data_IF_982607887561
#
_entry.id   IF_982607887561
#
_cell.length_a   1.000
_cell.length_b   1.000
_cell.length_c   1.000
_cell.angle_alpha   90.00
_cell.angle_beta   90.00
_cell.angle_gamma   90.00
#
_symmetry.space_group_name_H-M   'P 1'
#
loop_
_entity.id
_entity.type
_entity.pdbx_description
1 polymer ?
#
# COMPACT_ATOMS: atom_id res chain seq x y z
N UNK A 1 -67.13 -3.26 -7.75
CA UNK A 1 -66.26 -3.32 -9.17
C UNK A 1 -64.68 -3.45 -8.65
N UNK A 2 -64.24 -4.84 -8.74
CA UNK A 2 -62.76 -5.04 -8.57
C UNK A 2 -61.95 -5.08 -9.99
N UNK A 3 -61.00 -4.24 -10.09
CA UNK A 3 -60.06 -4.31 -11.49
C UNK A 3 -59.23 -5.48 -10.91
N UNK A 4 -58.83 -6.42 -11.40
CA UNK A 4 -57.73 -7.43 -11.23
C UNK A 4 -56.73 -7.12 -12.57
N UNK A 5 -55.63 -6.70 -12.32
CA UNK A 5 -54.18 -6.58 -12.75
C UNK A 5 -53.72 -7.59 -12.98
N UNK A 6 -53.37 -8.06 -14.13
CA UNK A 6 -52.64 -9.58 -14.15
C UNK A 6 -51.29 -8.98 -15.06
N UNK A 7 -50.46 -8.97 -14.26
CA UNK A 7 -48.66 -9.10 -14.27
C UNK A 7 -48.49 -10.40 -15.36
N UNK A 8 -47.96 -10.24 -16.51
CA UNK A 8 -47.49 -11.16 -17.10
C UNK A 8 -46.01 -11.45 -17.69
N UNK A 9 -45.15 -11.65 -16.41
CA UNK A 9 -44.14 -12.38 -16.28
C UNK A 9 -43.24 -13.33 -18.02
N UNK A 10 -42.88 -12.73 -18.53
CA UNK A 10 -42.30 -12.85 -20.01
C UNK A 10 -40.47 -13.27 -19.60
N UNK A 11 -40.82 -14.88 -19.67
CA UNK A 11 -39.08 -15.69 -19.53
C UNK A 11 -38.42 -15.05 -20.95
N UNK A 12 -37.16 -14.44 -20.97
CA UNK A 12 -36.50 -14.27 -21.90
C UNK A 12 -35.41 -15.18 -20.99
N UNK A 13 -35.53 -16.61 -21.87
CA UNK A 13 -34.16 -17.86 -22.10
C UNK A 13 -33.06 -16.77 -23.09
N UNK A 14 -31.67 -16.86 -22.87
CA UNK A 14 -30.78 -16.46 -23.32
C UNK A 14 -29.70 -17.50 -23.42
N UNK A 15 -29.90 -18.31 -24.79
CA UNK A 15 -29.01 -18.89 -24.85
C UNK A 15 -27.72 -18.11 -25.67
N UNK A 16 -26.80 -17.90 -24.48
CA UNK A 16 -25.09 -17.03 -24.67
C UNK A 16 -24.72 -17.72 -24.87
N UNK A 17 -23.76 -18.22 -25.94
CA UNK A 17 -22.85 -18.89 -26.32
C UNK A 17 -21.25 -18.41 -25.46
N UNK A 18 -20.75 -19.35 -24.30
CA UNK A 18 -19.89 -19.45 -23.75
C UNK A 18 -18.44 -18.58 -24.00
N UNK A 19 -18.31 -18.10 -25.03
CA UNK A 19 -16.85 -17.56 -25.45
C UNK A 19 -16.95 -16.28 -25.17
N UNK A 20 -18.23 -15.06 -25.46
CA UNK A 20 -18.18 -13.37 -25.48
C UNK A 20 -18.27 -13.28 -23.78
N UNK A 21 -18.19 -14.27 -23.06
CA UNK A 21 -18.88 -13.69 -21.51
C UNK A 21 -17.47 -12.80 -21.04
N UNK A 22 -16.35 -13.54 -20.95
CA UNK A 22 -14.80 -13.27 -20.90
C UNK A 22 -14.35 -12.33 -21.15
N UNK A 23 -14.48 -12.01 -22.71
CA UNK A 23 -13.82 -10.68 -23.24
C UNK A 23 -15.09 -9.67 -22.66
N UNK A 24 -16.00 -9.22 -22.88
CA UNK A 24 -17.35 -8.71 -22.10
C UNK A 24 -16.51 -8.71 -20.56
N UNK A 25 -16.40 -8.98 -19.98
CA UNK A 25 -15.71 -9.00 -18.29
C UNK A 25 -14.70 -7.87 -18.15
N UNK A 26 -13.44 -8.53 -18.81
CA UNK A 26 -12.59 -7.26 -18.61
C UNK A 26 -12.77 -6.44 -19.17
N UNK A 27 -13.84 -5.65 -20.36
CA UNK A 27 -14.26 -4.52 -20.67
C UNK A 27 -14.47 -3.86 -19.74
N UNK A 28 -15.48 -4.43 -19.45
CA UNK A 28 -16.54 -3.91 -18.06
C UNK A 28 -15.61 -3.28 -16.77
N UNK A 29 -15.06 -4.08 -16.52
CA UNK A 29 -13.86 -4.07 -15.28
C UNK A 29 -12.89 -3.03 -15.79
N UNK A 30 -12.66 -2.76 -16.98
CA UNK A 30 -11.93 -1.21 -17.10
C UNK A 30 -12.69 -0.43 -17.37
N UNK A 31 -13.81 -0.67 -17.81
CA UNK A 31 -14.65 0.41 -17.37
C UNK A 31 -15.29 1.11 -16.07
N UNK A 32 -15.20 0.24 -15.84
CA UNK A 32 -15.50 0.61 -13.93
C UNK A 32 -14.42 1.00 -13.01
N UNK A 33 -12.57 0.89 -13.89
CA UNK A 33 -11.88 1.50 -13.54
C UNK A 33 -11.67 3.02 -13.97
N UNK A 34 -11.73 3.17 -14.91
CA UNK A 34 -11.76 4.74 -15.63
C UNK A 34 -12.87 5.61 -14.59
N UNK A 35 -14.44 4.51 -13.98
CA UNK A 35 -15.67 5.60 -13.79
C UNK A 35 -14.64 5.65 -12.17
N UNK A 36 -13.76 4.58 -11.52
CA UNK A 36 -13.69 4.92 -10.22
C UNK A 36 -12.73 6.35 -10.33
N UNK A 37 -11.62 6.44 -11.27
CA UNK A 37 -11.01 7.55 -11.24
C UNK A 37 -11.74 8.93 -11.67
N UNK A 38 -13.14 9.08 -12.76
CA UNK A 38 -13.75 9.84 -12.67
C UNK A 38 -14.57 10.64 -11.68
N UNK A 39 -14.83 9.56 -10.77
CA UNK A 39 -15.89 9.92 -9.75
C UNK A 39 -15.42 10.29 -7.98
N UNK A 40 -13.01 10.52 -8.27
CA UNK A 40 -12.75 10.90 -7.25
C UNK A 40 -12.79 12.06 -6.70
N UNK A 41 -13.01 12.15 -5.59
CA UNK A 41 -13.14 13.84 -5.33
C UNK A 41 -11.62 14.21 -4.69
N UNK A 42 -10.99 15.25 -5.50
CA UNK A 42 -9.96 16.09 -4.97
C UNK A 42 -10.09 16.97 -3.85
N UNK A 43 -9.70 17.23 -3.00
CA UNK A 43 -9.73 18.03 -2.15
C UNK A 43 -9.50 19.20 -3.03
N UNK A 44 -10.16 20.61 -2.03
CA UNK A 44 -9.72 21.55 -2.40
C UNK A 44 -9.76 22.37 -1.36
N UNK A 45 -8.90 23.60 -1.67
CA UNK A 45 -8.39 24.44 -0.07
C UNK A 45 -8.87 25.95 -0.64
N UNK A 46 -8.71 26.71 0.56
CA UNK A 46 -9.30 28.40 0.32
C UNK A 46 -7.68 28.83 -0.33
N UNK A 47 -7.91 30.06 -1.35
CA UNK A 47 -6.47 31.04 -1.31
C UNK A 47 -6.41 31.37 -0.58
N UNK A 48 -5.75 31.24 0.82
CA UNK A 48 -5.16 31.54 2.03
C UNK A 48 -3.90 30.66 2.21
N UNK A 49 -2.65 31.44 2.47
CA UNK A 49 -1.39 31.03 3.07
C UNK A 49 -0.88 31.48 4.15
N UNK A 50 -0.43 30.36 4.61
CA UNK A 50 0.24 30.44 5.92
C UNK A 50 1.66 30.18 6.29
N UNK A 51 2.66 31.10 5.96
CA UNK A 51 4.14 30.44 5.80
C UNK A 51 4.80 30.87 7.51
N UNK A 52 5.29 29.33 7.78
CA UNK A 52 5.27 29.13 9.07
C UNK A 52 6.63 29.70 9.27
N UNK A 53 7.65 30.49 8.75
CA UNK A 53 8.03 31.81 9.28
C UNK A 53 7.59 32.81 10.12
N UNK A 54 6.41 33.11 9.89
CA UNK A 54 5.52 33.95 10.30
C UNK A 54 5.00 33.70 11.46
N UNK A 55 5.30 32.71 11.90
CA UNK A 55 4.77 31.51 13.14
C UNK A 55 6.11 31.75 14.15
N UNK A 56 7.30 31.78 13.68
CA UNK A 56 8.93 31.79 14.33
C UNK A 56 9.71 30.66 13.81
N UNK A 57 9.09 29.82 12.41
CA UNK A 57 9.58 28.47 12.13
C UNK A 57 11.19 29.13 11.74
N UNK A 58 12.33 28.45 11.94
CA UNK A 58 13.28 29.03 11.64
C UNK A 58 14.28 28.20 10.76
N UNK A 59 14.90 28.39 9.56
CA UNK A 59 15.48 27.48 8.12
C UNK A 59 17.01 27.17 9.05
N UNK A 60 16.99 26.59 9.69
CA UNK A 60 19.11 26.30 10.07
C UNK A 60 18.73 25.01 9.88
N UNK A 61 17.84 24.20 9.63
CA UNK A 61 18.18 22.35 10.00
C UNK A 61 18.51 22.19 11.24
N UNK A 62 18.05 23.12 12.30
CA UNK A 62 18.61 22.45 13.83
C UNK A 62 17.83 22.42 14.75
N UNK A 63 17.24 23.98 14.37
CA UNK A 63 15.95 24.30 15.36
C UNK A 63 14.96 23.59 15.15
N UNK A 64 14.06 23.08 16.15
CA UNK A 64 12.79 22.42 16.34
C UNK A 64 11.50 23.05 15.77
N UNK A 65 11.05 23.49 14.76
CA UNK A 65 10.33 24.16 14.60
C UNK A 65 8.67 23.18 14.43
N UNK A 66 8.65 22.25 15.23
CA UNK A 66 7.23 21.66 15.10
C UNK A 66 6.00 22.32 15.74
N UNK A 67 6.24 23.23 16.90
CA UNK A 67 5.40 24.26 17.56
C UNK A 67 5.25 25.21 16.50
N UNK A 68 5.82 25.77 15.61
CA UNK A 68 5.29 26.86 14.86
C UNK A 68 4.73 26.21 13.46
N UNK A 69 4.99 25.43 12.83
CA UNK A 69 4.06 24.44 12.31
C UNK A 69 2.88 23.96 12.98
N UNK A 70 2.32 23.46 14.13
CA UNK A 70 1.04 23.32 14.62
C UNK A 70 0.62 24.72 14.72
N UNK A 71 1.17 25.83 14.93
CA UNK A 71 0.38 26.65 15.54
C UNK A 71 -0.33 27.35 13.79
N UNK A 72 0.81 26.90 12.48
CA UNK A 72 0.11 27.74 11.35
C UNK A 72 -1.11 26.68 10.80
N UNK A 73 -0.85 25.17 11.56
CA UNK A 73 -1.75 24.62 10.80
C UNK A 73 -3.58 24.83 11.61
N UNK A 74 -3.13 25.18 13.31
CA UNK A 74 -4.55 25.31 13.86
C UNK A 74 -4.50 26.33 13.30
N UNK A 75 -4.04 27.58 12.81
CA UNK A 75 -4.88 28.80 12.56
C UNK A 75 -5.31 28.39 11.44
N UNK A 76 -4.89 27.60 10.23
CA UNK A 76 -5.44 27.66 9.12
C UNK A 76 -6.94 26.72 8.76
N UNK A 77 -6.67 26.10 9.64
CA UNK A 77 -7.96 24.61 10.01
C UNK A 77 -9.01 25.89 10.69
N UNK A 78 -8.52 26.66 11.71
CA UNK A 78 -9.46 27.28 12.46
C UNK A 78 -10.01 28.36 11.35
N UNK A 79 -9.90 28.99 10.49
CA UNK A 79 -10.04 29.88 10.03
C UNK A 79 -10.76 29.78 7.90
N UNK A 80 -11.34 28.43 8.45
CA UNK A 80 -11.82 27.78 7.32
C UNK A 80 -11.00 26.52 6.30
N UNK A 81 -9.75 26.39 6.29
CA UNK A 81 -8.58 26.34 5.54
C UNK A 81 -7.69 27.06 4.66
N UNK A 82 -7.04 25.57 4.11
CA UNK A 82 -5.76 27.06 3.49
C UNK A 82 -4.69 26.53 3.02
N UNK A 83 -3.41 27.01 2.76
CA UNK A 83 -2.21 26.37 2.59
C UNK A 83 -1.31 26.68 3.56
N UNK A 84 -0.65 26.09 4.26
CA UNK A 84 0.52 25.87 5.50
C UNK A 84 2.05 25.73 4.89
N UNK A 85 2.47 26.74 4.24
CA UNK A 85 3.94 26.63 3.56
C UNK A 85 4.90 26.17 4.37
N UNK A 86 5.30 25.40 4.13
CA UNK A 86 7.06 25.51 4.14
C UNK A 86 7.80 25.66 3.18
N UNK A 87 8.23 27.26 3.23
CA UNK A 87 8.96 27.90 2.06
C UNK A 87 10.53 27.54 2.15
N UNK A 88 11.25 28.03 1.31
CA UNK A 88 12.79 27.69 1.25
C UNK A 88 13.57 27.55 2.13
N UNK A 89 14.40 26.84 2.49
CA UNK A 89 15.17 26.41 3.46
C UNK A 89 15.08 24.86 3.99
N UNK A 90 16.04 24.57 4.88
CA UNK A 90 15.88 23.26 6.23
C UNK A 90 14.78 23.49 6.92
N UNK A 91 13.87 22.97 7.13
CA UNK A 91 13.38 23.03 8.80
C UNK A 91 13.54 21.39 9.45
N UNK A 92 14.00 21.44 10.62
CA UNK A 92 13.60 20.18 11.53
C UNK A 92 12.75 20.32 12.29
N UNK A 93 11.71 19.34 12.56
CA UNK A 93 10.87 18.85 13.33
C UNK A 93 10.36 17.80 14.05
N UNK A 94 9.34 17.88 15.19
CA UNK A 94 9.30 16.84 15.40
C UNK A 94 7.76 16.17 14.17
N UNK A 95 6.82 15.32 14.76
CA UNK A 95 5.95 14.76 13.98
C UNK A 95 4.85 16.13 14.11
N UNK A 96 4.09 16.08 12.37
CA UNK A 96 2.96 16.97 12.29
C UNK A 96 1.50 16.53 12.20
N UNK A 97 1.01 17.04 13.01
CA UNK A 97 -0.78 16.54 12.86
C UNK A 97 -1.52 17.34 12.08
N UNK A 98 -1.57 16.86 10.73
CA UNK A 98 -2.89 18.01 10.05
C UNK A 98 -4.29 17.50 10.52
N UNK A 99 -4.90 18.90 10.27
CA UNK A 99 -6.45 18.76 10.66
C UNK A 99 -6.92 19.46 9.18
N UNK A 100 -8.38 19.33 9.33
CA UNK A 100 -9.18 19.35 7.77
C UNK A 100 -8.98 20.65 7.18
N UNK A 101 -9.32 20.57 6.16
CA UNK A 101 -9.29 21.50 5.01
C UNK A 101 -7.38 22.57 5.25
N UNK A 102 -6.88 21.34 5.32
CA UNK A 102 -5.38 21.81 5.05
C UNK A 102 -4.35 21.23 4.46
N UNK A 103 -3.69 22.07 3.42
CA UNK A 103 -2.98 21.36 2.37
C UNK A 103 -1.54 21.79 3.16
N UNK A 104 -0.58 21.15 3.56
CA UNK A 104 1.13 21.06 3.87
C UNK A 104 1.40 21.74 2.73
N UNK A 105 2.14 22.26 2.28
CA UNK A 105 2.72 22.79 1.26
C UNK A 105 4.31 22.43 1.13
N UNK A 106 4.86 21.96 0.70
CA UNK A 106 6.23 22.00 0.52
C UNK A 106 7.27 22.99 -0.53
N UNK A 107 7.72 24.03 -0.42
CA UNK A 107 8.30 24.73 -1.84
C UNK A 107 9.29 24.09 -1.99
N UNK A 108 9.75 23.64 -3.67
CA UNK A 108 10.57 22.58 -4.29
C UNK A 108 11.93 22.81 -4.07
N UNK A 109 12.10 24.46 -3.16
CA UNK A 109 13.66 24.36 -2.56
C UNK A 109 13.20 24.22 -1.04
N UNK A 110 12.38 23.53 -0.16
CA UNK A 110 12.34 23.05 0.86
C UNK A 110 12.97 22.08 1.19
N UNK A 111 13.72 21.53 2.47
CA UNK A 111 14.01 20.53 2.86
C UNK A 111 13.06 20.33 4.15
N UNK A 112 12.12 19.67 4.82
CA UNK A 112 11.41 19.22 6.23
C UNK A 112 11.98 17.67 6.32
N UNK A 113 13.19 17.99 7.23
CA UNK A 113 13.94 17.26 7.86
C UNK A 113 12.72 16.52 9.36
N UNK A 114 12.77 15.28 9.66
CA UNK A 114 12.23 14.78 11.24
C UNK A 114 13.18 14.34 11.76
N UNK A 115 12.83 14.56 12.80
CA UNK A 115 13.77 14.44 14.80
C UNK A 115 14.10 12.93 14.12
N UNK A 116 14.84 12.79 14.76
CA UNK A 116 15.65 11.25 15.44
C UNK A 116 15.24 10.84 16.48
N UNK A 117 14.61 11.46 17.11
CA UNK A 117 14.54 11.23 18.83
C UNK A 117 13.04 10.54 19.10
N UNK A 118 12.73 9.68 19.49
CA UNK A 118 11.78 8.76 19.99
C UNK A 118 10.57 9.75 20.95
N UNK A 119 11.35 10.32 21.70
CA UNK A 119 10.34 11.26 22.59
C UNK A 119 9.66 12.05 22.03
N UNK A 120 9.73 12.88 20.90
CA UNK A 120 9.54 13.92 19.84
C UNK A 120 8.16 13.56 19.48
N UNK A 121 8.03 11.82 19.53
CA UNK A 121 6.84 11.27 18.94
C UNK A 121 5.53 10.89 19.62
N UNK A 122 5.86 11.47 21.35
CA UNK A 122 4.60 11.06 21.96
C UNK A 122 4.22 11.99 22.37
N UNK A 123 2.71 11.92 23.15
CA UNK A 123 2.09 11.16 23.29
C UNK A 123 2.18 10.07 22.33
N UNK A 124 1.85 8.55 22.70
CA UNK A 124 1.34 7.57 21.56
C UNK A 124 -0.15 8.00 20.70
N UNK A 125 -0.40 7.50 19.82
CA UNK A 125 -1.21 7.50 19.31
C UNK A 125 -2.36 6.44 18.53
N UNK A 126 -3.13 6.52 18.10
CA UNK A 126 -3.54 5.26 17.46
C UNK A 126 -3.28 5.66 16.38
N UNK A 127 -2.85 3.76 15.61
CA UNK A 127 -2.53 3.29 14.65
C UNK A 127 -2.55 1.78 14.32
N UNK A 128 -2.18 1.33 13.18
CA UNK A 128 -1.77 0.24 12.56
C UNK A 128 -0.12 -0.45 12.88
N UNK A 129 -0.25 -1.56 13.03
CA UNK A 129 1.13 -1.51 12.81
C UNK A 129 1.64 -3.22 12.23
N UNK A 130 2.32 -3.11 10.76
CA UNK A 130 1.98 -4.78 10.09
C UNK A 130 0.82 -5.24 10.48
N UNK A 131 -0.82 -4.44 9.99
CA UNK A 131 -1.72 -4.89 10.11
C UNK A 131 -2.07 -5.03 11.67
N UNK A 132 -2.15 -5.23 12.78
CA UNK A 132 -2.03 -5.19 13.98
C UNK A 132 -2.68 -3.67 14.49
N UNK A 133 -3.95 -3.56 14.88
CA UNK A 133 -4.36 -2.14 15.29
C UNK A 133 -3.91 -2.05 17.18
N UNK A 134 -3.05 -0.59 17.20
CA UNK A 134 -2.59 -0.37 18.50
C UNK A 134 -2.84 1.25 18.80
N UNK A 135 -1.79 1.59 20.17
CA UNK A 135 -1.48 2.91 20.06
C UNK A 135 0.07 2.53 20.01
N UNK A 136 0.61 3.70 19.25
CA UNK A 136 2.02 3.73 19.06
C UNK A 136 2.87 5.11 19.08
N UNK A 137 3.97 5.43 18.67
CA UNK A 137 4.91 6.56 18.80
C UNK A 137 4.12 7.20 17.19
N UNK A 138 3.79 8.71 17.27
CA UNK A 138 3.26 8.97 15.97
C UNK A 138 3.80 9.11 14.83
N UNK A 139 3.14 8.90 13.97
CA UNK A 139 4.10 9.06 12.48
C UNK A 139 4.69 10.05 12.28
N UNK A 140 5.59 10.38 11.57
CA UNK A 140 5.96 11.79 11.26
C UNK A 140 4.84 12.56 10.85
N UNK A 141 3.84 11.93 9.90
CA UNK A 141 3.02 13.20 9.01
C UNK A 141 1.44 12.38 9.47
N UNK A 142 0.83 13.18 10.28
CA UNK A 142 -0.45 12.25 10.81
C UNK A 142 -1.83 12.82 10.93
N UNK A 143 -2.80 12.16 10.27
CA UNK A 143 -4.21 13.09 10.65
C UNK A 143 -5.13 11.73 11.04
N UNK A 144 -5.98 11.71 11.82
CA UNK A 144 -7.12 10.77 12.29
C UNK A 144 -8.59 11.47 11.94
N UNK A 145 -9.10 10.50 11.76
CA UNK A 145 -10.88 11.25 11.14
C UNK A 145 -11.08 12.71 10.50
N UNK A 146 -9.76 12.88 9.63
CA UNK A 146 -9.93 14.67 8.97
C UNK A 146 -10.21 14.35 7.44
N UNK A 147 -10.81 15.47 6.91
CA UNK A 147 -11.81 15.51 5.72
C UNK A 147 -10.58 16.83 4.89
N UNK A 148 -10.43 16.65 3.85
CA UNK A 148 -9.66 17.23 2.85
C UNK A 148 -8.62 18.27 2.93
N UNK A 149 -7.36 16.89 3.10
CA UNK A 149 -6.44 17.38 3.69
C UNK A 149 -5.31 16.69 2.27
N UNK A 150 -3.72 17.51 2.22
CA UNK A 150 -2.69 16.91 1.60
C UNK A 150 -1.83 17.63 2.09
N UNK A 151 -0.83 16.68 1.35
CA UNK A 151 0.84 16.81 1.43
C UNK A 151 0.70 17.31 -0.06
N UNK A 152 1.37 18.17 -0.78
CA UNK A 152 1.57 19.23 -1.77
C UNK A 152 3.25 19.98 -2.18
N UNK A 153 3.25 19.35 -3.29
CA UNK A 153 4.81 20.68 -3.27
C UNK A 153 5.62 19.81 -3.97
N UNK A 154 6.89 20.21 -4.43
CA UNK A 154 7.75 19.69 -5.22
C UNK A 154 9.64 19.46 -4.32
N UNK A 155 9.13 20.17 -2.76
CA UNK A 155 10.11 19.73 -1.92
C UNK A 155 10.44 18.22 -1.87
N UNK A 156 11.39 18.34 -0.60
CA UNK A 156 11.82 16.92 0.17
C UNK A 156 11.41 16.73 1.85
N UNK A 157 10.42 15.43 2.42
CA UNK A 157 10.42 15.26 3.47
C UNK A 157 11.50 13.93 3.47
N UNK A 158 12.21 14.10 4.69
CA UNK A 158 13.52 13.36 4.75
C UNK A 158 13.55 13.03 6.19
N UNK A 159 12.49 11.43 6.78
CA UNK A 159 12.81 10.66 7.92
C UNK A 159 14.14 10.73 8.72
N UNK A 160 14.99 11.27 8.21
CA UNK A 160 16.28 10.59 8.53
C UNK A 160 16.81 9.17 9.06
N UNK A 161 16.04 8.14 8.68
CA UNK A 161 15.99 6.62 9.04
C UNK A 161 17.95 6.73 8.16
N UNK A 162 18.45 5.39 9.64
CA UNK A 162 19.83 5.31 9.05
C UNK A 162 20.08 3.78 10.15
N UNK A 163 21.17 3.43 9.19
CA UNK A 163 21.92 2.43 10.51
C UNK A 163 22.25 2.96 11.51
N UNK A 164 21.86 4.27 11.88
CA UNK A 164 22.47 4.93 13.34
C UNK A 164 21.12 5.18 14.16
N UNK A 165 19.95 5.36 13.67
CA UNK A 165 18.77 5.37 14.06
C UNK A 165 17.47 4.60 13.40
N UNK A 166 16.90 4.58 14.18
CA UNK A 166 15.30 4.14 13.46
C UNK A 166 15.33 3.05 13.23
N UNK A 167 16.75 2.92 11.75
CA UNK A 167 16.49 1.24 11.51
C UNK A 167 17.10 -0.11 12.31
N UNK A 168 17.82 0.60 13.04
CA UNK A 168 18.40 -0.83 13.86
C UNK A 168 17.27 -1.26 15.19
N UNK A 169 16.10 -0.57 15.42
CA UNK A 169 15.20 -1.60 15.77
C UNK A 169 14.65 -2.78 15.17
N UNK A 170 14.79 -2.59 13.89
CA UNK A 170 14.21 -3.65 13.20
C UNK A 170 15.28 -4.97 13.65
N UNK A 171 16.27 -4.96 14.65
CA UNK A 171 16.70 -6.34 14.86
C UNK A 171 17.66 -6.68 13.80
N UNK A 172 18.30 -6.18 12.71
CA UNK A 172 18.68 -7.21 12.17
C UNK A 172 20.04 -6.55 12.03
N UNK A 173 21.50 -6.78 11.84
CA UNK A 173 22.91 -6.31 12.07
C UNK A 173 23.19 -5.24 10.45
N UNK A 174 22.76 -5.68 9.65
CA UNK A 174 22.60 -4.97 8.02
C UNK A 174 21.84 -3.88 8.00
N UNK A 175 20.90 -4.05 9.00
CA UNK A 175 19.85 -2.33 9.52
C UNK A 175 20.83 -1.64 10.59
N UNK A 176 22.22 -1.90 11.06
CA UNK A 176 22.96 -1.02 12.12
C UNK A 176 22.46 -1.48 13.63
N UNK A 177 21.92 -2.75 13.73
CA UNK A 177 21.45 -3.39 15.06
C UNK A 177 22.66 -4.42 15.50
N UNK A 178 23.14 -3.81 17.05
CA UNK A 178 24.02 -4.43 17.77
C UNK A 178 23.70 -5.33 18.20
N UNK A 179 23.94 -6.46 18.70
CA UNK A 179 23.28 -7.63 19.21
C UNK A 179 23.59 -7.31 20.98
N UNK A 180 22.70 -7.33 21.33
CA UNK A 180 22.09 -7.45 23.29
C UNK A 180 21.64 -5.99 22.80
N UNK A 181 21.26 -5.15 22.30
CA UNK A 181 20.74 -3.45 22.20
C UNK A 181 19.00 -4.17 22.03
N UNK A 182 17.93 -3.55 22.64
CA UNK A 182 16.67 -3.77 22.26
C UNK A 182 16.23 -3.72 20.92
N UNK A 183 15.54 -4.51 20.41
CA UNK A 183 14.61 -4.50 18.99
C UNK A 183 13.36 -4.64 19.13
N UNK A 184 12.43 -4.49 17.71
CA UNK A 184 11.13 -4.88 18.06
C UNK A 184 11.15 -6.82 18.21
N UNK A 185 12.15 -7.50 17.81
CA UNK A 185 11.77 -8.60 18.16
C UNK A 185 11.94 -8.82 19.55
N UNK A 186 12.28 -8.44 20.50
CA UNK A 186 12.22 -8.75 22.02
C UNK A 186 10.21 -8.91 22.40
N UNK A 187 10.72 -10.11 22.85
CA UNK A 187 9.16 -10.66 23.44
C UNK A 187 8.26 -9.76 24.23
N UNK A 188 8.48 -8.49 24.82
CA UNK A 188 7.61 -7.28 24.81
C UNK A 188 7.56 -6.76 23.80
N UNK A 189 7.47 -6.43 22.76
CA UNK A 189 7.41 -5.57 21.45
C UNK A 189 6.89 -6.39 20.15
N UNK A 190 7.31 -6.43 19.37
CA UNK A 190 6.33 -6.92 17.91
C UNK A 190 5.75 -8.54 18.34
N UNK A 191 6.43 -9.47 18.75
CA UNK A 191 5.51 -11.00 19.29
C UNK A 191 4.37 -10.17 20.84
N UNK A 192 4.78 -9.66 21.75
CA UNK A 192 3.71 -8.98 22.39
C UNK A 192 2.79 -8.26 21.36
N UNK A 193 2.42 -7.45 20.44
CA UNK A 193 1.38 -6.97 19.53
C UNK A 193 0.90 -7.61 18.93
N UNK A 194 1.12 -8.94 18.46
CA UNK A 194 0.89 -10.13 18.16
C UNK A 194 0.16 -10.78 18.57
N UNK A 195 0.61 -11.24 20.06
CA UNK A 195 -0.30 -11.86 21.19
C UNK A 195 -1.91 -10.93 21.64
N UNK A 196 -1.06 -9.33 21.48
CA UNK A 196 -2.48 -9.33 21.67
C UNK A 196 -4.10 -9.28 20.42
N UNK A 197 -2.97 -8.98 19.19
CA UNK A 197 -4.17 -9.32 18.15
C UNK A 197 -4.60 -10.68 18.55
N UNK A 198 -3.92 -11.65 18.57
CA UNK A 198 -4.45 -13.37 19.12
C UNK A 198 -5.34 -13.59 20.03
N UNK A 199 -5.21 -13.11 20.79
CA UNK A 199 -5.90 -13.11 22.22
C UNK A 199 -6.91 -11.58 22.39
N UNK A 200 -6.96 -11.41 21.26
CA UNK A 200 -8.11 -10.00 21.28
C UNK A 200 -8.18 -9.12 22.55
N UNK A 201 -6.74 -8.49 22.97
CA UNK A 201 -6.83 -7.99 23.82
C UNK A 201 -7.81 -6.16 23.26
N UNK A 202 -8.35 -5.42 24.12
CA UNK A 202 -8.69 -4.20 23.22
C UNK A 202 -7.85 -3.36 22.74
N UNK A 203 -7.59 -2.81 21.71
CA UNK A 203 -7.00 -1.77 21.51
C UNK A 203 -6.67 -0.98 22.33
N UNK A 204 -7.70 -0.25 22.86
CA UNK A 204 -7.25 1.04 23.93
C UNK A 204 -6.12 0.90 25.41
N UNK A 205 -5.86 -0.76 25.30
CA UNK A 205 -5.21 -1.75 26.11
C UNK A 205 -3.78 -2.11 25.30
N UNK A 206 -3.70 -1.59 23.91
CA UNK A 206 -2.28 -2.28 23.26
C UNK A 206 -1.46 -1.10 22.93
N UNK A 207 -0.84 -0.06 24.22
CA UNK A 207 0.00 0.79 24.16
C UNK A 207 1.58 1.06 24.19
N UNK A 208 2.10 0.76 22.44
CA UNK A 208 3.23 0.37 22.16
C UNK A 208 4.40 1.27 21.75
N UNK A 209 4.14 2.68 22.69
CA UNK A 209 5.00 3.81 23.35
C UNK A 209 6.87 3.25 23.51
N UNK A 210 7.54 3.90 24.15
CA UNK A 210 8.69 4.23 25.13
C UNK A 210 8.63 2.54 25.24
N UNK A 211 9.96 1.97 25.21
CA UNK A 211 10.44 1.00 25.31
C UNK A 211 10.07 -0.38 24.22
N UNK A 212 9.06 0.04 23.38
CA UNK A 212 8.69 -1.25 22.31
C UNK A 212 9.47 -1.11 20.86
N UNK A 213 10.02 -0.79 20.87
CA UNK A 213 10.73 -0.49 19.34
C UNK A 213 9.81 -0.50 18.54
N UNK A 214 8.87 -0.49 18.45
CA UNK A 214 8.35 -0.10 17.21
C UNK A 214 8.40 1.23 16.37
N UNK A 215 8.74 1.10 14.82
CA UNK A 215 9.24 2.40 14.37
C UNK A 215 7.90 3.21 13.47
N UNK A 216 7.66 4.12 14.14
CA UNK A 216 6.28 4.88 13.29
C UNK A 216 6.56 4.90 11.30
N UNK A 217 5.38 5.47 11.54
CA UNK A 217 5.10 5.30 9.78
C UNK A 217 5.73 6.58 9.60
N UNK A 218 6.06 6.79 7.97
CA UNK A 218 6.07 8.60 7.60
C UNK A 218 4.97 9.17 7.55
N UNK A 219 3.67 8.96 6.46
CA UNK A 219 2.68 9.77 6.62
C UNK A 219 2.07 8.66 6.91
N UNK A 220 0.79 8.98 7.80
CA UNK A 220 -0.30 8.09 8.14
C UNK A 220 -1.67 8.41 8.48
N UNK A 221 -2.42 8.42 7.49
CA UNK A 221 -3.97 8.82 7.57
C UNK A 221 -4.77 8.14 7.66
N UNK A 222 -5.57 8.06 9.17
CA UNK A 222 -6.45 7.33 9.22
C UNK A 222 -7.86 7.69 9.71
N UNK A 223 -8.89 7.15 8.75
CA UNK A 223 -10.21 7.23 8.68
C UNK A 223 -10.02 9.17 8.02
N UNK A 224 -9.58 9.31 7.36
CA UNK A 224 -9.13 10.19 6.07
C UNK A 224 -10.73 10.36 5.42
N UNK A 225 -10.48 11.76 4.96
CA UNK A 225 -11.93 11.60 3.59
C UNK A 225 -11.47 12.77 2.55
N UNK A 226 -10.98 12.32 1.59
CA UNK A 226 -10.90 13.45 0.31
C UNK A 226 -9.09 13.08 0.61
N UNK A 227 -8.34 12.76 0.76
CA UNK A 227 -6.76 13.16 0.75
C UNK A 227 -6.12 13.10 -0.36
N UNK A 228 -4.95 14.10 -0.43
CA UNK A 228 -4.07 14.14 -1.80
C UNK A 228 -2.87 14.16 -1.01
N UNK A 229 -1.86 13.55 -1.42
CA UNK A 229 -0.65 13.44 -1.96
C UNK A 229 0.27 13.53 -3.23
N UNK A 230 0.91 14.67 -3.29
CA UNK A 230 1.16 15.25 -4.68
C UNK A 230 2.59 15.93 -4.56
N UNK A 231 3.56 15.42 -5.97
CA UNK A 231 4.44 15.68 -5.89
C UNK A 231 5.66 15.46 -5.45
N UNK A 232 6.01 16.01 -4.23
CA UNK A 232 6.99 15.61 -3.41
C UNK A 232 8.14 14.66 -3.53
N UNK A 233 9.38 14.54 -2.92
CA UNK A 233 10.13 13.50 -2.83
C UNK A 233 10.07 13.19 -0.98
N UNK A 234 10.10 12.01 -1.20
CA UNK A 234 10.21 11.20 0.45
C UNK A 234 11.33 10.52 0.23
N UNK A 235 12.28 10.71 1.23
CA UNK A 235 13.16 9.63 1.74
C UNK A 235 13.64 9.14 3.03
N UNK A 236 14.25 7.76 3.44
CA UNK A 236 14.82 7.90 4.28
C UNK A 236 13.75 7.72 5.85
N UNK A 237 12.46 6.77 5.28
CA UNK A 237 11.64 6.73 5.90
C UNK A 237 12.25 6.12 7.47
N UNK A 238 11.58 5.93 8.59
CA UNK A 238 11.94 4.66 9.97
C UNK A 238 10.99 3.44 9.39
N UNK A 239 9.81 3.58 8.57
CA UNK A 239 8.87 2.45 8.28
C UNK A 239 8.27 2.73 7.31
N UNK A 240 7.35 1.96 6.95
CA UNK A 240 6.31 2.19 5.67
C UNK A 240 6.24 3.94 5.38
N UNK A 241 6.58 4.09 3.90
CA UNK A 241 6.40 5.29 3.51
C UNK A 241 5.11 6.27 3.69
N UNK A 242 4.31 5.83 2.45
CA UNK A 242 3.21 6.18 2.60
C UNK A 242 1.59 5.74 3.25
N UNK A 243 1.26 5.71 4.48
CA UNK A 243 0.39 4.82 4.96
C UNK A 243 -1.17 5.11 5.24
N UNK A 244 -2.21 5.48 3.84
CA UNK A 244 -3.71 5.80 4.02
C UNK A 244 -4.23 5.03 5.01
N UNK A 245 -5.06 4.43 5.73
CA UNK A 245 -5.76 3.81 6.66
C UNK A 245 -6.98 3.81 7.05
N UNK A 246 -7.73 3.03 6.60
CA UNK A 246 -9.64 3.06 6.58
C UNK A 246 -9.80 4.21 6.23
N UNK A 247 -9.10 4.35 5.21
CA UNK A 247 -9.76 6.10 4.37
C UNK A 247 -10.02 6.19 3.15
N UNK A 248 -11.01 7.13 2.27
CA UNK A 248 -11.32 7.49 1.56
C UNK A 248 -11.74 8.37 0.72
N UNK A 249 -11.38 8.06 -1.14
CA UNK A 249 -10.70 9.13 -1.99
C UNK A 249 -9.33 9.61 -1.62
N UNK A 250 -8.21 8.35 -1.70
CA UNK A 250 -7.20 8.72 -1.71
C UNK A 250 -6.46 8.84 -3.03
N UNK A 251 -5.69 10.05 -3.32
CA UNK A 251 -4.80 10.17 -4.39
C UNK A 251 -3.54 10.34 -4.29
N UNK A 252 -2.83 9.62 -4.78
CA UNK A 252 -1.30 9.48 -4.90
C UNK A 252 -0.65 9.94 -5.82
N UNK A 253 -0.42 11.35 -6.29
CA UNK A 253 -0.10 11.65 -7.98
C UNK A 253 1.08 12.11 -7.86
N UNK A 254 2.24 11.82 -8.85
CA UNK A 254 3.67 12.48 -8.67
C UNK A 254 4.94 12.23 -7.75
N UNK A 255 4.15 11.00 -6.80
CA UNK A 255 5.37 11.40 -5.60
C UNK A 255 6.47 10.55 -6.12
N UNK A 256 7.60 11.11 -5.57
CA UNK A 256 9.39 10.24 -6.05
C UNK A 256 9.60 9.57 -4.31
N UNK A 257 9.06 8.57 -4.22
CA UNK A 257 9.93 7.48 -2.94
C UNK A 257 10.94 7.34 -3.41
N UNK A 258 11.62 7.31 -2.16
CA UNK A 258 13.27 6.36 -2.69
C UNK A 258 13.72 6.78 -1.33
N UNK A 259 13.57 5.38 -0.45
CA UNK A 259 13.89 5.07 0.87
C UNK A 259 13.87 3.41 1.02
N UNK A 260 15.45 3.09 1.28
CA UNK A 260 16.01 1.95 1.12
C UNK A 260 15.68 1.11 2.81
N UNK A 261 15.24 1.78 3.75
CA UNK A 261 15.42 0.75 4.81
C UNK A 261 14.94 -0.57 4.90
N UNK A 262 14.99 -1.02 6.11
CA UNK A 262 13.99 -2.40 6.44
C UNK A 262 12.38 -1.76 6.90
N UNK A 263 11.71 -2.63 6.07
CA UNK A 263 10.12 -2.68 5.34
C UNK A 263 9.81 -0.96 5.29
N UNK A 264 10.76 -0.48 4.07
CA UNK A 264 10.31 1.08 3.76
C UNK A 264 9.40 0.55 2.83
N UNK A 265 8.33 -0.09 2.91
CA UNK A 265 7.49 -0.28 2.13
C UNK A 265 7.14 1.16 1.03
N UNK A 266 7.07 1.46 -0.28
CA UNK A 266 6.79 3.03 -0.62
C UNK A 266 4.95 3.46 -0.85
N UNK A 267 3.72 2.71 -0.51
CA UNK A 267 2.66 2.97 -0.68
C UNK A 267 2.02 1.87 -0.20
N UNK A 268 1.51 1.77 0.99
CA UNK A 268 0.62 0.67 1.72
C UNK A 268 -0.59 1.16 2.29
N UNK A 269 -1.43 1.26 1.17
CA UNK A 269 -3.25 2.05 1.31
C UNK A 269 -3.49 0.49 2.10
N UNK A 270 -4.16 0.70 3.27
CA UNK A 270 -4.68 0.10 4.37
C UNK A 270 -6.58 0.04 4.40
N UNK A 271 -6.96 -1.43 4.05
CA UNK A 271 -8.58 -0.79 4.20
C UNK A 271 -8.69 0.43 4.11
N UNK A 272 -8.78 0.70 2.57
CA UNK A 272 -9.18 1.95 2.23
C UNK A 272 -9.85 1.50 1.04
N UNK A 273 -11.04 2.91 0.75
CA UNK A 273 -12.14 2.69 -0.38
C UNK A 273 -11.34 3.96 -1.87
N UNK A 274 -11.55 3.57 -3.09
CA UNK A 274 -11.62 4.45 -3.97
C UNK A 274 -10.24 5.00 -3.91
N UNK A 275 -8.56 4.59 -4.53
CA UNK A 275 -7.67 4.97 -4.04
C UNK A 275 -6.68 5.36 -5.33
N UNK A 276 -6.35 6.49 -6.01
CA UNK A 276 -5.35 6.68 -7.01
C UNK A 276 -4.24 6.91 -6.37
N UNK A 277 -3.19 6.00 -7.46
CA UNK A 277 -1.89 6.09 -7.72
C UNK A 277 -1.66 6.10 -8.63
N UNK A 278 -0.72 7.21 -9.09
CA UNK A 278 -0.38 7.82 -10.69
C UNK A 278 0.98 8.34 -10.43
N UNK A 279 1.38 8.37 -12.12
CA UNK A 279 2.45 9.03 -12.00
C UNK A 279 3.52 8.72 -11.26
N UNK A 280 3.75 8.20 -10.41
CA UNK A 280 5.02 7.86 -9.22
C UNK A 280 6.17 6.97 -9.62
N UNK A 281 7.13 7.49 -8.63
CA UNK A 281 8.52 6.67 -9.20
C UNK A 281 8.73 5.80 -7.27
N UNK A 282 8.78 5.09 -7.31
CA UNK A 282 9.83 4.09 -6.11
C UNK A 282 10.55 3.68 -6.71
N UNK A 283 11.58 3.91 -5.10
CA UNK A 283 12.53 3.09 -5.23
C UNK A 283 12.60 2.97 -3.54
N UNK A 284 12.61 1.28 -3.50
CA UNK A 284 11.99 0.98 -1.61
C UNK A 284 12.95 -0.39 -1.33
N UNK A 285 13.30 -0.31 -0.28
CA UNK A 285 13.56 -1.07 0.77
C UNK A 285 12.65 -2.77 1.13
N UNK A 286 11.56 -2.39 0.66
CA UNK A 286 10.50 -3.45 0.63
C UNK A 286 9.48 -3.39 -0.30
N UNK A 287 8.33 -3.49 -0.29
CA UNK A 287 7.51 -3.70 -1.09
C UNK A 287 7.38 -2.14 -2.30
N UNK A 288 7.54 -1.60 -3.68
CA UNK A 288 6.80 -0.58 -4.07
C UNK A 288 5.70 0.28 -3.52
N UNK A 289 4.66 -0.74 -3.71
CA UNK A 289 3.07 -0.47 -3.03
C UNK A 289 3.16 -2.15 -2.82
N UNK A 290 1.81 -1.52 -2.01
CA UNK A 290 1.56 -2.98 -0.61
C UNK A 290 0.02 -2.80 -0.72
N UNK A 291 -0.91 -3.39 -1.27
CA UNK A 291 -2.14 -3.24 -0.17
C UNK A 291 -2.60 -4.12 0.36
N UNK A 292 -2.75 -3.48 1.47
CA UNK A 292 -2.96 -4.24 2.98
C UNK A 292 -4.67 -4.00 3.46
N UNK A 293 -5.33 -4.45 3.97
CA UNK A 293 -6.72 -4.68 4.80
C UNK A 293 -6.54 -5.49 6.27
N UNK A 294 -5.78 -5.33 6.71
CA UNK A 294 -5.16 -6.11 8.31
C UNK A 294 -5.05 -7.38 8.35
N UNK A 295 -4.09 -7.68 9.66
CA UNK A 295 -3.72 -8.80 9.85
C UNK A 295 -4.84 -9.63 11.22
N UNK A 296 -5.24 -11.11 10.81
CA UNK A 296 -5.57 -12.02 11.24
C UNK A 296 -7.47 -11.87 11.98
N UNK A 297 -6.90 -11.58 13.57
CA UNK A 297 -8.42 -11.53 13.70
C UNK A 297 -8.82 -9.65 14.07
N UNK A 298 -8.06 -8.72 14.01
CA UNK A 298 -8.09 -7.19 13.80
C UNK A 298 -8.49 -6.96 12.35
N UNK A 299 -7.84 -7.54 11.30
CA UNK A 299 -8.37 -7.15 9.74
C UNK A 299 -9.53 -8.26 9.64
N UNK A 300 -9.94 -9.27 10.51
CA UNK A 300 -11.56 -9.79 10.06
C UNK A 300 -12.53 -8.85 10.92
N UNK A 301 -12.17 -8.43 12.02
CA UNK A 301 -13.26 -7.88 13.26
C UNK A 301 -13.82 -6.22 12.30
N UNK A 302 -12.75 -5.74 11.95
CA UNK A 302 -12.49 -4.78 10.76
C UNK A 302 -13.31 -4.62 9.52
N UNK A 303 -13.06 -6.10 9.26
CA UNK A 303 -14.05 -6.57 7.80
C UNK A 303 -14.02 -5.19 6.82
N UNK A 304 -13.42 -4.27 6.76
CA UNK A 304 -12.94 -3.62 5.94
C UNK A 304 -11.77 -3.59 4.40
N UNK A 305 -12.13 -4.31 3.42
CA UNK A 305 -11.22 -4.67 2.59
C UNK A 305 -10.67 -3.59 1.57
N UNK A 306 -9.27 -3.12 1.59
CA UNK A 306 -8.86 -2.44 0.24
C UNK A 306 -9.79 -3.00 -0.79
N UNK A 307 -10.24 -1.62 -1.56
CA UNK A 307 -10.76 -1.90 -2.82
C UNK A 307 -11.33 -0.68 -3.27
N UNK A 308 -10.79 -0.98 -5.12
CA UNK A 308 -11.11 0.01 -6.10
C UNK A 308 -9.92 0.77 -5.94
N UNK A 309 -8.72 0.06 -6.46
CA UNK A 309 -7.70 1.03 -6.56
C UNK A 309 -7.17 1.10 -7.88
N UNK A 310 -7.13 2.03 -8.14
CA UNK A 310 -6.52 2.51 -9.74
C UNK A 310 -4.74 2.85 -9.53
N UNK A 311 -3.63 2.07 -10.42
CA UNK A 311 -2.10 2.53 -10.36
C UNK A 311 -2.15 2.33 -11.82
N UNK A 312 -1.11 3.63 -11.64
CA UNK A 312 -1.16 3.90 -13.04
C UNK A 312 -0.25 4.77 -13.47
N UNK A 313 0.79 4.49 -14.96
CA UNK A 313 1.59 5.32 -15.25
C UNK A 313 2.99 5.36 -14.03
N UNK A 314 3.10 4.87 -13.46
CA UNK A 314 4.21 4.42 -12.01
C UNK A 314 5.08 3.68 -12.46
N UNK A 315 6.89 4.02 -11.57
CA UNK A 315 7.76 3.41 -12.36
C UNK A 315 8.22 2.79 -10.62
N UNK A 316 8.35 1.25 -10.70
CA UNK A 316 8.86 0.47 -9.72
C UNK A 316 10.21 -0.41 -10.16
N UNK A 317 11.80 1.24 -9.46
CA UNK A 317 12.83 0.65 -9.91
C UNK A 317 13.34 -0.36 -8.66
N UNK A 318 13.29 -0.23 -7.70
CA UNK A 318 13.66 -1.53 -6.37
C UNK A 318 12.62 -1.87 -5.27
N UNK A 319 13.31 -3.26 -4.59
CA UNK A 319 11.96 -3.63 -3.92
C UNK A 319 11.65 -5.29 -4.28
N UNK A 320 10.83 -5.21 -3.06
CA UNK A 320 10.35 -6.89 -3.19
C UNK A 320 9.19 -7.34 -3.47
N UNK A 321 8.10 -6.31 -4.20
CA UNK A 321 7.31 -6.49 -5.23
C UNK A 321 7.16 -5.06 -5.77
N UNK A 322 6.36 -4.94 -7.33
CA UNK A 322 6.04 -3.64 -7.56
C UNK A 322 4.90 -3.51 -6.84
N UNK A 323 3.78 -4.16 -7.51
CA UNK A 323 2.63 -4.12 -6.91
C UNK A 323 2.45 -5.79 -5.80
N UNK A 324 2.00 -5.62 -5.25
CA UNK A 324 1.95 -6.33 -3.76
C UNK A 324 0.18 -6.42 -3.07
N UNK A 325 -0.32 -7.84 -3.12
CA UNK A 325 -1.54 -7.49 -2.37
C UNK A 325 -0.73 -8.65 -1.17
N UNK A 326 -0.84 -8.11 0.27
CA UNK A 326 -0.65 -8.52 1.38
C UNK A 326 0.48 -8.26 1.78
N UNK A 327 1.34 -9.30 2.72
CA UNK A 327 0.42 -10.44 3.30
C UNK A 327 -0.65 -9.95 4.36
N UNK A 328 -0.63 -8.90 4.88
CA UNK A 328 -2.22 -8.34 5.27
C UNK A 328 -3.27 -8.01 4.67
N UNK A 329 -4.14 -9.20 4.52
CA UNK A 329 -4.73 -8.85 3.74
C UNK A 329 -6.54 -9.51 4.27
N UNK A 330 -6.58 -9.82 5.43
CA UNK A 330 -7.51 -10.79 5.93
C UNK A 330 -8.95 -9.91 5.92
N UNK A 331 -9.27 -8.43 6.02
CA UNK A 331 -10.17 -7.61 5.67
C UNK A 331 -10.78 -7.84 4.18
N UNK A 332 -9.69 -8.34 2.78
CA UNK A 332 -9.85 -8.48 1.49
C UNK A 332 -9.47 -7.54 1.00
N UNK A 333 -9.28 -7.81 -0.63
CA UNK A 333 -8.97 -7.22 -1.72
C UNK A 333 -9.61 -7.31 -2.58
N UNK A 334 -10.15 -6.15 -3.87
CA UNK A 334 -10.95 -5.98 -3.84
C UNK A 334 -11.06 -5.01 -5.35
N UNK A 335 -11.08 -5.34 -6.60
CA UNK A 335 -11.28 -4.44 -7.64
C UNK A 335 -9.93 -3.86 -7.93
N UNK A 336 -9.03 -3.99 -8.09
CA UNK A 336 -7.72 -3.51 -8.19
C UNK A 336 -7.01 -4.05 -9.38
N UNK A 337 -6.73 -2.46 -10.16
CA UNK A 337 -6.19 -2.02 -11.82
C UNK A 337 -4.94 -1.72 -11.88
N UNK A 338 -4.36 -2.14 -12.54
CA UNK A 338 -2.77 -2.27 -13.09
C UNK A 338 -2.45 -1.71 -13.97
N UNK A 339 -2.35 -0.40 -14.86
CA UNK A 339 -2.32 -0.06 -16.19
C UNK A 339 -0.81 0.27 -16.45
N UNK A 340 -0.39 0.42 -17.72
CA UNK A 340 1.04 1.26 -18.32
C UNK A 340 1.59 1.43 -17.23
N UNK A 341 2.27 0.68 -16.28
CA UNK A 341 3.54 0.73 -15.44
C UNK A 341 4.62 0.13 -15.78
N UNK A 342 5.88 0.94 -15.04
CA UNK A 342 7.21 -0.15 -15.84
C UNK A 342 7.87 -0.39 -14.55
N UNK A 343 8.05 -1.82 -14.45
CA UNK A 343 8.62 -2.75 -13.41
C UNK A 343 10.01 -3.11 -14.13
N UNK A 344 11.24 -2.88 -13.27
CA UNK A 344 12.68 -3.06 -14.15
C UNK A 344 13.49 -2.52 -12.97
N UNK A 345 14.05 -3.61 -12.51
CA UNK A 345 15.44 -3.04 -11.83
C UNK A 345 16.35 -5.05 -11.30
N UNK A 346 17.36 -5.13 -11.20
CA UNK A 346 18.00 -6.62 -10.83
C UNK A 346 17.63 -6.61 -9.11
N UNK A 347 16.86 -5.67 -8.55
CA UNK A 347 16.76 -5.41 -7.09
C UNK A 347 15.42 -5.34 -6.83
N UNK A 348 14.60 -5.92 -7.85
CA UNK A 348 13.33 -5.24 -7.79
C UNK A 348 12.80 -7.31 -8.08
N UNK A 349 11.87 -7.78 -6.65
CA UNK A 349 11.99 -9.24 -6.97
C UNK A 349 10.92 -9.88 -7.66
N UNK A 350 9.92 -9.29 -7.40
CA UNK A 350 8.54 -9.41 -8.38
C UNK A 350 7.81 -8.40 -9.06
N UNK A 351 7.60 -8.43 -9.91
CA UNK A 351 6.53 -7.59 -10.90
C UNK A 351 5.42 -7.23 -10.04
N UNK A 352 4.23 -8.77 -10.29
CA UNK A 352 3.15 -8.28 -9.27
C UNK A 352 2.82 -9.44 -8.32
N UNK A 353 2.55 -9.49 -6.90
CA UNK A 353 2.82 -10.58 -5.69
C UNK A 353 0.85 -10.62 -5.18
N UNK A 354 1.02 -11.71 -4.94
CA UNK A 354 -0.40 -12.02 -4.37
C UNK A 354 0.50 -12.75 -3.13
N UNK A 355 0.44 -12.10 -1.94
CA UNK A 355 1.19 -13.21 -0.83
C UNK A 355 -0.17 -13.28 0.20
N UNK A 356 -0.29 -14.22 1.13
CA UNK A 356 -0.74 -14.53 2.05
C UNK A 356 -1.08 -16.11 2.76
N UNK A 357 -1.69 -16.25 3.96
CA UNK A 357 -1.28 -17.44 4.19
C UNK A 357 -2.95 -18.11 5.14
N UNK A 358 -2.82 -19.22 5.74
CA UNK A 358 -4.21 -19.51 6.32
C UNK A 358 -4.57 -19.16 7.53
N UNK A 359 -3.26 -18.37 8.61
CA UNK A 359 -4.08 -17.38 9.67
C UNK A 359 -4.48 -16.13 8.98
N UNK A 360 -3.70 -15.68 7.61
CA UNK A 360 -4.68 -14.57 7.33
C UNK A 360 -6.48 -14.88 6.99
N UNK A 361 -6.33 -16.31 6.20
CA UNK A 361 -7.40 -15.68 4.86
C UNK A 361 -7.56 -14.87 4.44
N UNK A 362 -8.74 -14.49 4.29
CA UNK A 362 -9.49 -12.75 3.29
C UNK A 362 -9.52 -13.40 2.07
N UNK A 363 -9.94 -12.38 1.18
CA UNK A 363 -10.70 -12.67 -0.50
C UNK A 363 -10.08 -11.60 -1.08
N UNK A 364 -8.90 -12.19 -1.90
CA UNK A 364 -8.32 -11.72 -3.12
C UNK A 364 -9.68 -11.73 -4.33
N UNK A 365 -10.56 -10.76 -4.56
CA UNK A 365 -11.17 -10.76 -6.22
C UNK A 365 -11.19 -9.86 -7.16
N UNK A 366 -10.55 -10.15 -8.16
CA UNK A 366 -10.61 -8.78 -8.93
C UNK A 366 -9.34 -8.10 -9.48
N UNK A 367 -8.05 -8.74 -10.17
CA UNK A 367 -6.99 -8.29 -9.94
C UNK A 367 -6.86 -7.90 -11.58
N UNK A 368 -6.84 -6.73 -11.84
CA UNK A 368 -6.51 -6.50 -13.54
C UNK A 368 -5.51 -5.59 -13.74
N UNK A 369 -4.45 -7.01 -14.71
CA UNK A 369 -2.82 -6.10 -14.79
C UNK A 369 -2.92 -5.74 -16.38
N UNK A 370 -3.04 -4.57 -17.03
CA UNK A 370 -2.89 -4.82 -18.35
C UNK A 370 -1.61 -3.54 -19.28
N UNK A 371 -1.19 -3.70 -19.97
CA UNK A 371 -0.07 -2.79 -20.87
C UNK A 371 1.36 -2.28 -19.92
N UNK A 372 1.92 -3.42 -18.92
CA UNK A 372 2.37 -3.31 -17.87
C UNK A 372 4.11 -4.15 -18.90
N UNK A 373 5.39 -2.82 -18.71
CA UNK A 373 6.55 -3.63 -19.40
C UNK A 373 7.04 -3.41 -18.01
N UNK A 374 7.32 -5.08 -17.98
CA UNK A 374 8.54 -5.69 -17.27
C UNK A 374 10.01 -5.42 -17.82
N UNK A 375 10.92 -4.95 -17.27
CA UNK A 375 12.29 -4.86 -18.02
C UNK A 375 13.16 -6.08 -17.54
N UNK A 376 13.61 -6.04 -15.93
CA UNK A 376 14.46 -6.68 -15.34
C UNK A 376 13.87 -7.15 -13.88
N UNK A 377 13.19 -8.21 -13.51
CA UNK A 377 13.18 -8.83 -12.41
C UNK A 377 13.27 -9.96 -12.07
N UNK A 378 14.46 -9.82 -10.55
CA UNK A 378 15.06 -10.65 -10.18
C UNK A 378 14.16 -12.30 -9.84
N UNK A 379 13.30 -12.64 -9.74
CA UNK A 379 12.29 -13.72 -9.47
C UNK A 379 11.07 -14.20 -10.52
N UNK A 380 10.12 -13.22 -10.43
CA UNK A 380 8.54 -13.42 -11.24
C UNK A 380 7.91 -12.44 -11.71
N UNK A 381 7.32 -12.51 -12.41
CA UNK A 381 6.11 -11.57 -12.96
C UNK A 381 4.94 -11.52 -12.50
N UNK A 382 4.39 -12.80 -12.57
CA UNK A 382 3.31 -12.73 -11.46
C UNK A 382 3.62 -13.85 -10.30
N UNK A 383 3.61 -13.56 -9.47
CA UNK A 383 3.78 -14.54 -7.96
C UNK A 383 2.71 -14.79 -7.17
N UNK A 384 2.04 -16.05 -7.17
CA UNK A 384 1.08 -16.19 -6.08
C UNK A 384 1.86 -16.90 -4.59
N UNK A 385 1.63 -16.87 -3.67
CA UNK A 385 2.30 -17.43 -2.53
C UNK A 385 1.29 -17.45 -1.33
N UNK A 386 0.37 -18.64 -1.38
CA UNK A 386 -0.65 -18.61 0.15
C UNK A 386 0.09 -19.32 1.20
N UNK A 387 1.18 -19.66 0.79
CA UNK A 387 2.12 -20.19 2.42
C UNK A 387 3.23 -19.18 2.66
N UNK A 388 3.16 -18.19 2.49
CA UNK A 388 4.07 -16.96 3.09
C UNK A 388 3.92 -16.46 4.45
N UNK A 389 5.03 -16.57 4.98
CA UNK A 389 5.08 -16.62 6.25
C UNK A 389 4.61 -17.60 7.21
N UNK A 390 4.38 -18.69 7.00
CA UNK A 390 3.50 -19.42 8.17
C UNK A 390 4.31 -19.33 9.63
N UNK A 391 3.96 -18.96 10.69
CA UNK A 391 4.86 -18.86 11.83
C UNK A 391 4.69 -20.30 12.42
N UNK A 392 3.27 -20.43 12.04
CA UNK A 392 3.64 -22.37 12.64
C UNK A 392 2.56 -23.13 11.35
N UNK A 393 3.31 -24.20 11.54
CA UNK A 393 2.87 -25.09 10.22
C UNK A 393 1.63 -25.64 10.76
N UNK A 394 0.78 -25.65 10.21
CA UNK A 394 -0.72 -26.54 10.47
C UNK A 394 -2.36 -25.72 11.41
N UNK A 395 -1.72 -24.75 12.05
CA UNK A 395 -2.90 -23.35 13.10
C UNK A 395 -3.46 -22.55 12.16
N UNK A 396 -3.79 -22.64 10.47
CA UNK A 396 -4.04 -21.39 10.36
C UNK A 396 -5.70 -21.90 9.98
N UNK A 397 -6.67 -21.88 10.50
CA UNK A 397 -8.47 -21.93 10.09
C UNK A 397 -8.81 -21.17 9.37
N UNK A 398 -8.19 -20.60 8.55
CA UNK A 398 -8.78 -19.57 7.69
C UNK A 398 -8.22 -19.86 6.36
N UNK A 399 -8.99 -20.08 5.31
CA UNK A 399 -8.81 -20.20 3.93
C UNK A 399 -8.23 -19.47 2.99
N UNK A 400 -7.48 -19.14 2.66
CA UNK A 400 -7.80 -17.70 2.10
C UNK A 400 -8.43 -17.80 0.38
N UNK A 401 -9.10 -16.83 -0.13
CA UNK A 401 -9.39 -16.88 -1.56
C UNK A 401 -9.06 -16.14 -2.62
N UNK A 402 -8.31 -16.47 -3.83
CA UNK A 402 -7.55 -15.79 -4.67
C UNK A 402 -8.28 -16.01 -5.93
N UNK A 403 -8.77 -14.77 -6.31
CA UNK A 403 -9.83 -15.55 -8.01
C UNK A 403 -9.96 -14.30 -8.68
N UNK A 404 -9.99 -14.33 -9.96
CA UNK A 404 -9.74 -13.54 -10.88
C UNK A 404 -8.91 -12.28 -11.34
N UNK A 405 -8.05 -12.75 -11.34
CA UNK A 405 -6.39 -12.61 -12.01
C UNK A 405 -6.34 -12.46 -13.28
N UNK A 406 -6.05 -11.04 -14.00
CA UNK A 406 -5.90 -11.26 -15.41
C UNK A 406 -4.47 -10.21 -15.61
N UNK A 407 -3.70 -10.86 -16.41
CA UNK A 407 -2.51 -10.33 -17.18
C UNK A 407 -3.28 -10.07 -18.63
N UNK A 408 -3.05 -8.89 -18.33
CA UNK A 408 -3.01 -8.72 -20.80
C UNK A 408 -2.30 -7.70 -20.70
N UNK A 409 -1.18 -8.11 -22.35
CA UNK A 409 -0.02 -7.44 -22.95
C UNK A 409 0.71 -6.87 -21.81
N UNK A 410 1.48 -7.82 -20.90
CA UNK A 410 2.21 -7.90 -20.24
C UNK A 410 3.90 -7.95 -20.73
N UNK A 411 4.78 -7.67 -21.06
CA UNK A 411 5.52 -7.87 -21.63
C UNK A 411 6.84 -7.97 -20.85
N UNK A 412 7.93 -8.95 -20.92
CA UNK A 412 9.48 -8.88 -19.81
C UNK A 412 10.60 -9.55 -20.67
N UNK A 413 11.60 -8.94 -20.59
CA UNK A 413 13.14 -9.40 -20.85
C UNK A 413 13.78 -9.99 -20.09
N UNK A 414 13.45 -10.02 -18.60
CA UNK A 414 14.40 -11.02 -17.89
C UNK A 414 13.93 -11.17 -16.48
N UNK A 415 13.74 -12.49 -16.24
CA UNK A 415 13.33 -12.67 -14.69
C UNK A 415 13.99 -14.46 -14.23
N UNK A 416 13.35 -14.92 -13.29
CA UNK A 416 13.47 -16.41 -12.74
C UNK A 416 12.52 -16.89 -13.76
N UNK A 417 11.21 -16.55 -13.02
CA UNK A 417 9.81 -17.35 -13.40
C UNK A 417 9.32 -16.07 -13.86
N UNK A 418 8.03 -16.67 -15.22
CA UNK A 418 7.20 -15.76 -15.77
C UNK A 418 5.74 -16.01 -14.77
N UNK A 419 5.93 -17.18 -14.26
CA UNK A 419 4.44 -17.27 -13.56
C UNK A 419 5.07 -18.43 -12.56
N UNK A 420 4.92 -17.58 -11.28
CA UNK A 420 5.17 -18.90 -10.28
C UNK A 420 3.82 -18.63 -9.28
N UNK A 421 2.83 -19.54 -9.02
CA UNK A 421 1.76 -20.02 -8.30
C UNK A 421 1.90 -21.27 -7.27
N UNK A 422 1.61 -20.64 -6.14
CA UNK A 422 1.83 -21.76 -4.86
C UNK A 422 0.46 -21.50 -4.10
N UNK A 423 -0.95 -22.68 -4.24
CA UNK A 423 -1.64 -22.59 -3.37
C UNK A 423 -1.51 -23.78 -2.37
N UNK A 424 -2.38 -23.67 -1.14
CA UNK A 424 -2.56 -24.66 -0.49
C UNK A 424 -2.84 -26.55 -0.57
N UNK A 425 -1.84 -26.89 -0.24
CA UNK A 425 -2.19 -27.78 -0.58
C UNK A 425 -3.56 -29.03 -0.51
N UNK A 426 -4.46 -29.30 -0.97
CA UNK A 426 -5.14 -29.97 -1.08
C UNK A 426 -6.56 -29.14 -1.29
N UNK A 427 -6.15 -27.77 -1.14
CA UNK A 427 -7.45 -26.91 -1.67
C UNK A 427 -7.51 -26.03 -2.69
N UNK A 428 -8.60 -25.71 -3.19
CA UNK A 428 -8.31 -25.06 -4.52
C UNK A 428 -8.96 -23.47 -4.04
N UNK A 429 -8.36 -22.50 -3.47
CA UNK A 429 -7.93 -21.57 -2.89
C UNK A 429 -7.99 -20.20 -3.73
N UNK A 430 -6.56 -20.54 -4.63
CA UNK A 430 -6.57 -19.95 -6.00
C UNK A 430 -7.13 -20.26 -7.13
N UNK A 431 -7.87 -19.61 -8.15
CA UNK A 431 -8.85 -20.16 -8.76
C UNK A 431 -9.26 -18.77 -10.06
N UNK A 432 -9.59 -19.42 -10.79
CA UNK A 432 -9.39 -18.23 -12.48
C UNK A 432 -8.51 -17.37 -12.55
N UNK A 433 -7.28 -17.72 -13.02
CA UNK A 433 -6.29 -16.44 -13.21
C UNK A 433 -6.21 -17.12 -14.96
N UNK A 434 -5.61 -15.82 -15.52
CA UNK A 434 -5.77 -15.99 -16.57
C UNK A 434 -4.33 -15.02 -17.23
N UNK A 435 -3.98 -15.30 -18.38
CA UNK A 435 -2.78 -14.47 -18.81
C UNK A 435 -2.99 -14.87 -20.49
N UNK A 436 -3.29 -13.52 -20.92
CA UNK A 436 -3.40 -13.00 -22.41
C UNK A 436 -2.49 -12.06 -22.80
N UNK A 437 -2.82 -12.30 -24.41
CA UNK A 437 -1.70 -11.35 -25.56
C UNK A 437 -0.05 -10.93 -24.12
N UNK A 438 0.61 -12.03 -23.89
CA UNK A 438 1.59 -11.52 -23.49
C UNK A 438 3.20 -12.39 -23.74
N UNK A 439 4.15 -11.47 -23.57
CA UNK A 439 5.39 -11.62 -23.93
C UNK A 439 6.27 -12.06 -23.20
N UNK A 440 6.73 -12.83 -22.57
CA UNK A 440 8.08 -12.76 -21.79
C UNK A 440 9.29 -13.94 -22.23
N UNK A 441 10.38 -12.91 -22.34
CA UNK A 441 11.56 -13.51 -22.71
C UNK A 441 12.47 -13.12 -21.31
N UNK A 442 13.78 -13.78 -22.00
CA UNK A 442 14.59 -14.08 -21.01
C UNK A 442 14.65 -14.50 -19.41
N UNK A 443 13.33 -15.81 -19.86
CA UNK A 443 12.96 -16.15 -18.43
C UNK A 443 13.60 -17.77 -18.24
N UNK A 444 14.38 -17.72 -16.98
CA UNK A 444 15.04 -19.11 -16.89
C UNK A 444 14.72 -20.39 -16.24
N UNK A 445 13.76 -20.31 -15.83
CA UNK A 445 13.38 -21.12 -15.14
C UNK A 445 12.02 -21.81 -15.74
N UNK A 446 11.19 -23.14 -15.47
CA UNK A 446 9.82 -23.63 -16.19
C UNK A 446 8.84 -22.67 -15.18
N UNK A 447 7.59 -22.42 -15.68
CA UNK A 447 6.68 -21.99 -14.78
C UNK A 447 6.57 -23.28 -13.59
N UNK A 448 6.35 -22.25 -12.55
CA UNK A 448 5.54 -23.15 -11.24
C UNK A 448 4.78 -22.57 -10.74
N UNK A 449 3.66 -23.89 -11.04
CA UNK A 449 2.10 -24.03 -10.30
C UNK A 449 1.51 -25.18 -9.83
N UNK A 450 1.23 -24.87 -8.49
CA UNK A 450 1.25 -25.57 -7.00
C UNK A 450 -0.03 -25.51 -6.86
N UNK A 451 -0.91 -26.51 -6.66
CA UNK A 451 -2.39 -26.24 -5.58
C UNK A 451 -3.01 -25.56 -6.48
N UNK A 452 -3.22 -24.96 -7.87
CA UNK A 452 -4.00 -23.70 -8.30
C UNK A 452 -5.66 -24.79 -8.99
N UNK A 453 -6.80 -23.66 -8.64
CA UNK A 453 -7.56 -24.18 -9.49
C UNK A 453 -7.36 -23.97 -11.06
N UNK A 454 -8.41 -23.13 -11.76
CA UNK A 454 -8.21 -23.12 -13.39
C UNK A 454 -7.02 -21.98 -14.10
N UNK A 455 -5.69 -22.48 -14.22
CA UNK A 455 -5.44 -21.48 -15.23
C UNK A 455 -5.73 -21.24 -16.88
N UNK A 456 -5.64 -20.36 -17.36
CA UNK A 456 -6.19 -19.58 -18.76
C UNK A 456 -4.59 -19.37 -19.19
N UNK A 457 -4.33 -20.06 -20.19
CA UNK A 457 -3.62 -19.52 -20.95
C UNK A 457 -3.87 -18.50 -22.43
N UNK A 458 -3.46 -17.71 -22.86
CA UNK A 458 -4.23 -17.51 -24.61
C UNK A 458 -3.13 -16.42 -25.51
N UNK A 459 -2.75 -16.89 -26.25
CA UNK A 459 -2.06 -15.96 -26.95
C UNK A 459 -0.59 -15.42 -26.23
N UNK A 460 0.28 -16.43 -25.44
CA UNK A 460 1.76 -16.03 -24.65
C UNK A 460 2.52 -16.44 -25.58
N UNK A 461 3.37 -15.81 -25.42
CA UNK A 461 5.28 -16.06 -26.00
C UNK A 461 6.09 -16.24 -25.01
N UNK A 462 6.36 -17.32 -24.79
CA UNK A 462 7.39 -17.46 -23.64
C UNK A 462 9.02 -17.93 -24.23
N UNK A 463 9.80 -17.36 -23.88
CA UNK A 463 10.94 -17.28 -25.02
C UNK A 463 11.09 -17.60 -26.21
N UNK A 464 10.53 -17.11 -26.96
CA UNK A 464 9.78 -16.88 -28.23
C UNK A 464 9.20 -18.33 -28.63
N UNK A 465 8.81 -19.03 -27.81
CA UNK A 465 7.66 -20.05 -28.42
C UNK A 465 6.56 -20.15 -27.94
N UNK A 466 5.52 -20.07 -28.87
CA UNK A 466 4.27 -20.17 -28.10
C UNK A 466 3.72 -20.52 -26.69
N UNK A 467 3.39 -20.53 -25.84
CA UNK A 467 2.73 -21.46 -24.48
C UNK A 467 1.21 -21.59 -24.65
N UNK A 468 1.04 -22.98 -24.87
CA UNK A 468 -0.87 -23.05 -25.22
C UNK A 468 -1.17 -23.30 -23.78
N UNK A 469 -0.21 -23.88 -22.75
CA UNK A 469 -0.92 -24.40 -21.42
C UNK A 469 0.35 -24.30 -20.28
N UNK A 470 0.06 -23.86 -19.40
CA UNK A 470 0.97 -24.32 -18.15
C UNK A 470 0.40 -25.78 -17.17
N UNK A 471 0.91 -27.08 -17.22
CA UNK A 471 1.01 -27.81 -16.93
C UNK A 471 1.31 -28.07 -15.72
#
# INVERSE_FOLDING_TARGET
>A
MKLSVTLLAMFLTVFGTKGNCQINGNKAAWEAADLIVKNMVEPTFPDKVYNIVDFGAVADGKTKNTSAIDAAIIKCSSEGGGQVLITKGKFLTGPIHLKSNVNLHIDGSAVLMFSTEPTDYLPVVRTRWEGDDCYNYSPLIYADGQTNIAVTGKGTLDGQGSSENWWPWKGGERNGWIKGTPSQLDRNCRPLLKKYNDTQVPVEKRKMGEGYFLRPQFISFIHCKNVKLEDFTIKNSPFWVLHPLLSENVIVRGVTVNSEGPNNDGCDPESCKNVLIENCTFNTGDDCIALKSGRDFDGRRENAPIENVVIRNCFMRKGHGGVSMGSEISGGCKNIFVDNCQMSSPELDRAILIKTNNSRGGTTDGVYVRNVTVGEVKDAILSINCSYHIDKEGEGKFLPQIKNVYLTNVTSKKSAFAIWLDGIKGEKCVNNITVENCVFSGVKQANEIKNIGKVTIKNVILNGETLNSID
#
